data_IF_991268151896
#
_entry.id   IF_991268151896
#
_cell.length_a   1.000
_cell.length_b   1.000
_cell.length_c   1.000
_cell.angle_alpha   90.00
_cell.angle_beta   90.00
_cell.angle_gamma   90.00
#
_symmetry.space_group_name_H-M   'P 1'
#
loop_
_entity.id
_entity.type
_entity.pdbx_description
1 polymer ?
#
# COMPACT_ATOMS: atom_id res chain seq x y z
N UNK A 1 10.89 -2.28 -3.51
CA UNK A 1 11.66 -2.36 -4.36
C UNK A 1 13.18 -3.01 -3.79
N UNK A 2 13.30 -4.56 -4.01
CA UNK A 2 14.58 -4.89 -3.22
C UNK A 2 16.15 -5.11 -3.79
N UNK A 3 15.63 -4.94 -5.33
CA UNK A 3 16.95 -4.79 -5.92
C UNK A 3 17.87 -3.93 -5.92
N UNK A 4 18.14 -2.80 -5.48
CA UNK A 4 18.31 -1.48 -4.45
C UNK A 4 19.05 -1.56 -3.36
N UNK A 5 18.12 -2.50 -2.63
CA UNK A 5 18.23 -2.71 -1.19
C UNK A 5 20.02 -4.00 -1.29
N UNK A 6 19.59 -4.60 -2.30
CA UNK A 6 20.67 -5.76 -2.08
C UNK A 6 22.16 -5.23 -2.98
N UNK A 7 21.80 -4.15 -3.94
CA UNK A 7 22.76 -3.59 -4.24
C UNK A 7 23.58 -2.58 -3.73
N UNK A 8 22.94 -2.04 -2.38
CA UNK A 8 23.37 -1.00 -1.24
C UNK A 8 24.12 -2.21 -0.10
N UNK A 9 23.75 -3.36 0.04
CA UNK A 9 24.55 -4.54 0.88
C UNK A 9 25.63 -5.03 0.07
N UNK A 10 25.76 -5.02 -1.18
CA UNK A 10 26.63 -6.04 -2.02
C UNK A 10 27.99 -4.70 -1.91
N UNK A 11 27.60 -3.22 -2.12
CA UNK A 11 28.64 -2.49 -2.44
C UNK A 11 29.15 -2.29 -0.56
N UNK A 12 28.79 -2.57 0.29
CA UNK A 12 29.06 -2.54 1.61
C UNK A 12 29.83 -4.14 1.94
N UNK A 13 29.53 -4.93 1.64
CA UNK A 13 29.95 -6.33 1.43
C UNK A 13 31.46 -5.79 0.78
N UNK A 14 31.20 -5.50 -0.21
CA UNK A 14 33.14 -5.12 -1.16
C UNK A 14 33.71 -4.07 -0.44
N UNK A 15 33.53 -3.54 0.96
CA UNK A 15 34.16 -2.70 1.74
C UNK A 15 33.61 -1.54 1.36
N UNK A 16 32.77 -0.82 0.78
CA UNK A 16 32.34 0.56 0.54
C UNK A 16 31.56 0.89 1.87
N UNK A 17 31.48 1.94 2.30
CA UNK A 17 31.29 2.66 3.88
C UNK A 17 29.59 3.39 3.59
N UNK A 18 28.81 3.22 4.11
CA UNK A 18 27.06 3.65 4.14
C UNK A 18 27.23 5.11 3.33
N UNK A 19 27.96 5.76 3.95
CA UNK A 19 28.23 7.24 2.91
C UNK A 19 28.41 6.95 1.21
N UNK A 20 29.39 6.01 1.44
CA UNK A 20 29.87 5.47 -0.53
C UNK A 20 28.96 5.62 -0.79
N UNK A 21 28.24 4.27 -0.18
CA UNK A 21 26.69 3.70 -0.84
C UNK A 21 26.17 4.43 -1.38
N UNK A 22 25.74 5.02 -0.42
CA UNK A 22 24.66 6.48 -0.52
C UNK A 22 24.90 7.15 -1.70
N UNK A 23 25.88 8.14 -2.10
CA UNK A 23 26.45 8.24 -2.99
C UNK A 23 26.29 7.90 -4.29
N UNK A 24 26.96 6.43 -4.98
CA UNK A 24 27.08 5.72 -5.61
C UNK A 24 25.92 5.34 -6.02
N UNK A 25 24.02 5.58 -5.11
CA UNK A 25 22.75 4.53 -5.82
C UNK A 25 22.62 5.81 -5.84
N UNK A 26 22.74 7.41 -5.34
CA UNK A 26 21.98 8.30 -5.57
C UNK A 26 20.72 8.74 -4.60
N UNK A 27 21.29 7.57 -3.51
CA UNK A 27 20.09 7.61 -2.37
C UNK A 27 20.43 8.63 -1.17
N UNK A 28 19.83 8.70 -0.06
CA UNK A 28 19.94 9.49 1.15
C UNK A 28 21.01 8.61 1.95
N UNK A 29 21.92 8.90 2.57
CA UNK A 29 22.58 7.97 3.88
C UNK A 29 21.74 7.02 4.70
N UNK A 30 20.50 8.09 5.17
CA UNK A 30 19.34 7.50 6.16
C UNK A 30 18.98 6.57 5.56
N UNK A 31 18.40 6.13 4.23
CA UNK A 31 17.76 5.23 3.65
C UNK A 31 18.69 4.02 3.70
N UNK A 32 20.00 4.09 3.41
CA UNK A 32 21.08 3.21 3.62
C UNK A 32 21.36 2.60 5.22
N UNK A 33 21.45 3.21 5.87
CA UNK A 33 21.56 3.10 7.50
C UNK A 33 19.99 2.26 7.54
N UNK A 34 18.90 2.75 7.66
CA UNK A 34 17.72 2.22 7.34
C UNK A 34 17.61 0.64 7.42
N UNK A 35 17.97 0.53 6.08
CA UNK A 35 17.95 -0.74 5.18
C UNK A 35 19.32 -2.04 5.88
N UNK A 36 20.50 -1.05 6.33
CA UNK A 36 21.69 -2.12 6.74
C UNK A 36 21.48 -2.72 8.37
N UNK A 37 20.69 -1.37 9.17
CA UNK A 37 19.91 -2.35 10.80
C UNK A 37 18.73 -2.84 10.57
N UNK A 38 17.82 -2.78 9.47
CA UNK A 38 16.71 -4.12 9.45
C UNK A 38 17.47 -5.62 9.01
N UNK A 39 18.55 -5.24 8.34
CA UNK A 39 19.33 -6.33 7.32
C UNK A 39 20.12 -6.85 8.73
N UNK A 40 20.53 -6.56 9.78
CA UNK A 40 21.03 -6.72 11.00
C UNK A 40 20.44 -7.39 11.55
N UNK A 41 18.81 -7.22 11.98
CA UNK A 41 18.12 -7.24 12.99
C UNK A 41 17.45 -8.30 12.46
N UNK A 42 17.01 -8.23 11.24
CA UNK A 42 16.16 -9.30 10.82
C UNK A 42 16.53 -9.59 9.13
N UNK A 43 17.23 -9.80 9.07
CA UNK A 43 18.18 -10.59 7.52
C UNK A 43 17.45 -10.08 6.42
N UNK A 44 17.20 -11.00 5.78
CA UNK A 44 16.39 -10.84 4.29
C UNK A 44 15.36 -10.07 4.26
N UNK A 45 14.56 -10.79 5.35
CA UNK A 45 13.26 -10.08 5.62
C UNK A 45 13.31 -8.61 5.69
N UNK A 46 14.19 -8.58 6.57
CA UNK A 46 14.19 -7.53 6.78
C UNK A 46 14.51 -5.62 5.68
N UNK A 47 14.80 -6.79 4.45
CA UNK A 47 14.72 -5.87 3.29
C UNK A 47 13.24 -5.97 2.23
N UNK A 48 12.81 -6.54 3.07
CA UNK A 48 11.46 -7.15 1.94
C UNK A 48 10.92 -5.48 2.28
N UNK A 49 9.65 -5.07 0.83
CA UNK A 49 9.16 -4.16 1.10
C UNK A 49 7.67 -4.53 1.70
N UNK A 50 7.09 -3.78 2.86
CA UNK A 50 6.27 -3.97 4.13
C UNK A 50 5.01 -3.31 2.73
N UNK A 51 3.93 -4.05 2.97
CA UNK A 51 2.68 -3.63 2.14
C UNK A 51 2.34 -2.41 2.92
N UNK A 52 2.00 -1.12 1.93
CA UNK A 52 1.60 0.12 2.19
C UNK A 52 0.03 -0.41 2.85
N UNK A 53 -0.31 0.52 4.26
CA UNK A 53 -1.31 0.39 4.53
C UNK A 53 -2.40 0.66 4.07
N UNK A 54 -2.12 1.63 2.47
CA UNK A 54 -2.89 2.39 1.98
C UNK A 54 -3.43 3.54 2.81
N UNK A 55 -4.84 4.26 2.42
CA UNK A 55 -5.94 4.97 3.17
C UNK A 55 -6.77 3.91 3.94
N UNK A 56 -6.74 3.80 5.12
CA UNK A 56 -7.82 2.42 6.47
C UNK A 56 -9.14 2.77 5.46
N UNK A 57 -10.10 1.26 5.48
CA UNK A 57 -11.25 1.16 4.96
C UNK A 57 -11.92 2.48 5.61
N UNK A 58 -12.89 2.95 5.57
CA UNK A 58 -14.06 4.02 6.65
C UNK A 58 -15.15 3.07 6.65
N UNK A 59 -15.35 1.62 5.70
CA UNK A 59 -16.34 0.63 5.99
C UNK A 59 -15.66 -0.58 6.79
N UNK A 60 -16.68 -0.97 7.41
CA UNK A 60 -16.40 -1.88 8.89
C UNK A 60 -17.13 -3.16 7.50
N UNK A 61 -16.61 -4.68 8.02
CA UNK A 61 -17.17 -6.11 7.53
C UNK A 61 -18.42 -5.80 7.06
N UNK A 62 -19.42 -5.47 8.17
CA UNK A 62 -21.25 -5.79 7.94
C UNK A 62 -21.32 -4.81 6.81
N UNK A 63 -20.65 -3.60 6.87
CA UNK A 63 -20.70 -2.35 6.04
C UNK A 63 -20.65 -2.49 4.36
N UNK A 64 -19.54 -3.36 4.27
CA UNK A 64 -19.22 -4.36 3.01
C UNK A 64 -20.11 -5.34 2.50
N UNK A 65 -20.25 -6.00 3.26
CA UNK A 65 -21.57 -6.93 2.71
C UNK A 65 -22.47 -6.42 2.45
N UNK A 66 -22.96 -5.39 3.03
CA UNK A 66 -24.32 -4.66 2.32
C UNK A 66 -24.08 -3.97 1.54
N UNK A 67 -23.25 -3.46 1.33
CA UNK A 67 -23.10 -2.73 -0.02
C UNK A 67 -22.50 -3.63 -1.24
N UNK A 68 -21.70 -5.30 -0.55
CA UNK A 68 -21.91 -6.18 -2.03
C UNK A 68 -22.85 -6.23 -2.57
N UNK A 69 -24.11 -6.59 -1.54
CA UNK A 69 -25.27 -7.02 -2.00
C UNK A 69 -26.14 -5.76 -2.63
N UNK A 70 -26.11 -4.93 -1.77
CA UNK A 70 -26.52 -3.77 -2.98
C UNK A 70 -26.18 -3.41 -4.30
N UNK A 71 -24.75 -3.88 -4.52
CA UNK A 71 -23.96 -3.46 -5.62
C UNK A 71 -25.05 -4.95 -6.67
N UNK A 72 -24.60 -6.06 -6.43
CA UNK A 72 -25.29 -7.42 -6.94
C UNK A 72 -26.69 -6.97 -7.47
N UNK A 73 -27.64 -6.79 -6.60
CA UNK A 73 -28.90 -6.81 -6.48
C UNK A 73 -29.55 -5.68 -7.38
N UNK A 74 -28.49 -3.90 -7.99
CA UNK A 74 -28.51 -3.33 -8.51
C UNK A 74 -27.89 -3.36 -9.93
N UNK A 75 -26.73 -3.55 -10.11
CA UNK A 75 -26.47 -4.18 -11.05
C UNK A 75 -26.82 -4.26 -12.14
N UNK A 76 -27.88 -5.16 -12.41
CA UNK A 76 -28.54 -5.19 -13.35
C UNK A 76 -30.03 -5.16 -13.06
N UNK A 77 -30.66 -3.55 -13.59
CA UNK A 77 -31.90 -3.52 -13.77
C UNK A 77 -32.63 -3.89 -15.22
N UNK A 78 -34.00 -4.44 -15.07
CA UNK A 78 -34.87 -4.84 -15.82
C UNK A 78 -35.01 -4.04 -17.11
N UNK A 79 -34.93 -2.62 -17.00
CA UNK A 79 -35.10 -1.28 -17.87
C UNK A 79 -33.09 -1.02 -18.42
N UNK A 80 -32.66 -1.92 -18.32
CA UNK A 80 -31.67 -1.67 -18.81
C UNK A 80 -30.60 -0.46 -17.62
N UNK A 81 -29.31 0.10 -17.63
CA UNK A 81 -28.22 0.93 -16.94
C UNK A 81 -27.45 0.11 -16.25
N UNK A 82 -25.89 0.91 -15.91
CA UNK A 82 -25.26 0.45 -14.95
C UNK A 82 -25.23 1.46 -13.60
N UNK A 83 -24.64 0.68 -12.78
CA UNK A 83 -24.78 1.47 -11.27
C UNK A 83 -23.31 2.40 -11.85
N UNK A 84 -23.63 3.54 -11.04
CA UNK A 84 -22.61 4.50 -11.09
C UNK A 84 -21.71 4.61 -9.70
N UNK A 85 -20.34 5.07 -9.87
CA UNK A 85 -20.07 5.19 -8.74
C UNK A 85 -20.72 6.36 -7.57
N UNK A 86 -21.47 7.66 -8.29
CA UNK A 86 -21.72 8.36 -7.82
C UNK A 86 -23.18 7.83 -6.64
N UNK A 87 -23.68 6.80 -7.39
CA UNK A 87 -24.87 6.45 -6.75
C UNK A 87 -24.45 5.64 -5.73
N UNK A 88 -23.29 4.63 -5.76
CA UNK A 88 -22.72 4.24 -4.14
C UNK A 88 -22.55 5.25 -3.58
N UNK A 89 -22.02 5.98 -3.44
CA UNK A 89 -21.51 7.43 -2.75
C UNK A 89 -22.56 8.00 -2.48
N UNK A 90 -23.33 8.40 -3.01
CA UNK A 90 -24.71 8.57 -2.14
C UNK A 90 -25.63 7.46 -1.15
N UNK A 91 -25.44 6.32 -1.64
CA UNK A 91 -26.06 5.15 -1.47
C UNK A 91 -24.97 4.56 0.26
N UNK A 92 -23.89 4.82 0.25
CA UNK A 92 -22.67 4.80 1.78
C UNK A 92 -23.51 5.52 2.42
N UNK A 93 -23.34 7.34 2.25
CA UNK A 93 -23.67 8.49 2.50
C UNK A 93 -24.87 8.58 3.60
N UNK A 94 -25.81 8.07 2.93
CA UNK A 94 -27.22 7.93 3.61
C UNK A 94 -27.08 6.70 4.47
N UNK A 95 -26.82 5.43 4.27
CA UNK A 95 -27.24 4.76 4.91
C UNK A 95 -26.15 4.35 6.32
N UNK A 96 -24.45 4.60 5.46
CA UNK A 96 -23.49 4.07 6.32
C UNK A 96 -23.22 5.51 7.42
N UNK A 97 -23.37 6.97 6.80
CA UNK A 97 -22.81 7.65 7.24
C UNK A 97 -21.65 8.55 7.33
N UNK A 98 -20.78 7.81 6.02
CA UNK A 98 -18.98 7.89 5.50
C UNK A 98 -19.30 8.17 4.61
N UNK A 99 -18.82 9.84 4.73
CA UNK A 99 -18.58 10.91 3.48
C UNK A 99 -17.23 10.09 2.91
N UNK A 100 -17.60 9.90 1.45
CA UNK A 100 -16.09 10.30 0.23
C UNK A 100 -16.30 11.10 -0.34
N UNK A 101 -16.90 12.48 -0.46
CA UNK A 101 -15.91 13.46 -0.96
C UNK A 101 -14.66 13.57 -1.66
#
# INVERSE_FOLDING_TARGET
RMRVRLMALSHIKSGANNTQTARNLHISRRIVNDWVKRFYEHGLDGLKEKPRSGRPCNLNEQQLSQLSQYIHDNSIKPKGGRLKAQTLVTYITQEFKVDYS
#
